data_IF_208146044039
#
_entry.id   IF_208146044039
#
_cell.length_a   1.000
_cell.length_b   1.000
_cell.length_c   1.000
_cell.angle_alpha   90.00
_cell.angle_beta   90.00
_cell.angle_gamma   90.00
#
_symmetry.space_group_name_H-M   'P 1'
#
loop_
_entity.id
_entity.type
_entity.pdbx_description
1 polymer ?
#
# COMPACT_ATOMS: atom_id res chain seq x y z
N UNK A 1 -6.61 -11.92 -12.40
CA UNK A 1 -5.00 -10.43 -12.90
C UNK A 1 -5.30 -10.39 -14.55
N UNK A 2 -4.96 -11.76 -15.22
CA UNK A 2 -4.65 -11.83 -16.12
C UNK A 2 -6.27 -11.53 -17.02
N UNK A 3 -7.44 -11.70 -16.84
CA UNK A 3 -8.57 -10.75 -16.62
C UNK A 3 -8.95 -9.35 -17.06
N UNK A 4 -8.03 -8.80 -16.45
CA UNK A 4 -7.17 -7.52 -16.71
C UNK A 4 -7.42 -6.78 -17.87
N UNK A 5 -6.52 -7.88 -19.00
CA UNK A 5 -6.01 -7.11 -20.07
C UNK A 5 -4.34 -6.83 -19.97
N UNK A 6 -3.96 -6.15 -20.96
CA UNK A 6 -2.74 -5.48 -21.12
C UNK A 6 -3.27 -4.06 -20.37
N UNK A 7 -2.02 -3.35 -19.55
CA UNK A 7 -1.71 -2.42 -18.96
C UNK A 7 -0.82 -1.20 -18.85
N UNK A 8 -0.79 -0.12 -18.39
CA UNK A 8 0.32 0.76 -19.13
C UNK A 8 1.36 0.34 -17.54
N UNK A 9 0.80 1.06 -16.51
CA UNK A 9 1.43 0.52 -15.25
C UNK A 9 0.96 -0.45 -14.22
N UNK A 10 1.68 -0.99 -13.66
CA UNK A 10 1.18 -1.87 -12.20
C UNK A 10 1.69 -0.79 -10.80
N UNK A 11 0.88 -0.42 -10.33
CA UNK A 11 1.25 0.02 -8.56
C UNK A 11 1.35 -1.11 -8.18
N UNK A 12 2.34 -2.10 -7.18
CA UNK A 12 2.39 -3.18 -6.41
C UNK A 12 2.91 -2.70 -4.92
N UNK A 13 1.59 -3.21 -4.26
CA UNK A 13 1.90 -2.91 -2.86
C UNK A 13 2.22 -4.46 -1.91
N UNK A 14 2.16 -5.70 -2.54
CA UNK A 14 2.07 -6.73 -2.35
C UNK A 14 3.54 -7.68 -1.98
N UNK A 15 3.89 -7.44 -3.70
CA UNK A 15 5.57 -8.30 -3.91
C UNK A 15 5.44 -10.18 -4.21
N UNK A 16 5.92 -10.62 -4.40
CA UNK A 16 6.24 -12.23 -4.30
C UNK A 16 5.63 -12.51 -6.07
N UNK A 17 5.07 -13.86 -5.90
CA UNK A 17 4.13 -14.21 -6.75
C UNK A 17 3.35 -13.68 -7.67
N UNK A 18 2.33 -12.54 -6.63
CA UNK A 18 1.19 -11.10 -7.04
C UNK A 18 1.96 -10.18 -7.95
N UNK A 19 3.44 -9.98 -7.73
CA UNK A 19 4.23 -9.00 -8.55
C UNK A 19 4.75 -9.31 -9.93
N UNK A 20 4.95 -10.51 -9.76
CA UNK A 20 5.33 -11.40 -10.96
C UNK A 20 4.26 -11.87 -12.11
N UNK A 21 2.98 -11.95 -11.40
CA UNK A 21 1.97 -12.18 -12.25
C UNK A 21 1.37 -10.78 -12.87
N UNK A 22 1.62 -9.40 -12.05
CA UNK A 22 1.19 -7.90 -12.50
C UNK A 22 1.93 -7.45 -13.53
N UNK A 23 3.36 -7.88 -13.44
CA UNK A 23 4.59 -7.84 -14.53
C UNK A 23 3.98 -8.05 -15.56
N UNK A 24 3.23 -9.66 -15.84
CA UNK A 24 2.71 -10.14 -17.28
C UNK A 24 2.11 -9.56 -17.54
N UNK A 25 1.28 -8.64 -16.87
CA UNK A 25 -0.17 -8.11 -18.11
C UNK A 25 0.49 -6.77 -18.32
N UNK A 26 1.58 -6.17 -18.36
CA UNK A 26 2.02 -5.02 -18.21
C UNK A 26 2.56 -4.92 -19.68
N UNK A 27 2.19 -3.76 -20.67
CA UNK A 27 2.35 -3.91 -22.06
C UNK A 27 4.06 -3.53 -22.07
N UNK A 28 3.94 -4.06 -23.62
CA UNK A 28 6.19 -3.71 -23.59
C UNK A 28 6.13 -2.00 -23.27
N UNK A 29 7.18 -1.77 -22.52
CA UNK A 29 8.00 0.11 -22.46
C UNK A 29 6.71 0.13 -21.31
N UNK A 30 5.99 -0.18 -20.95
CA UNK A 30 5.22 0.16 -19.51
C UNK A 30 6.19 0.05 -18.47
N UNK A 31 5.42 0.30 -17.19
CA UNK A 31 6.12 0.77 -16.06
C UNK A 31 6.02 -0.22 -14.71
N UNK A 32 6.65 -0.94 -13.73
CA UNK A 32 5.88 -1.76 -12.69
C UNK A 32 6.80 -0.81 -11.69
N UNK A 33 6.00 -0.24 -10.53
CA UNK A 33 6.33 0.66 -9.71
C UNK A 33 6.03 -0.33 -8.35
N UNK A 34 6.92 -0.67 -7.42
CA UNK A 34 7.06 -1.78 -6.27
C UNK A 34 7.49 -1.20 -4.79
N UNK A 35 6.44 -0.96 -3.99
CA UNK A 35 6.57 -1.20 -2.58
C UNK A 35 7.01 -1.81 -1.49
N UNK A 36 7.14 -3.10 -2.10
CA UNK A 36 6.95 -4.34 -1.32
C UNK A 36 8.37 -4.83 -1.11
N UNK A 37 9.34 -4.31 -1.72
CA UNK A 37 11.09 -4.42 -1.76
C UNK A 37 11.01 -4.62 -2.97
N UNK A 38 12.78 -4.86 -3.59
CA UNK A 38 13.39 -4.82 -4.73
C UNK A 38 12.17 -5.79 -5.75
N UNK A 39 12.11 -4.98 -7.04
CA UNK A 39 11.35 -5.98 -7.78
C UNK A 39 12.47 -6.91 -8.63
N UNK A 40 11.21 -7.99 -8.36
CA UNK A 40 11.80 -9.19 -8.98
C UNK A 40 11.67 -9.82 -10.60
N UNK A 41 10.60 -8.78 -10.73
CA UNK A 41 10.07 -8.84 -12.13
C UNK A 41 10.15 -7.52 -12.90
N UNK A 42 10.21 -7.23 -14.06
CA UNK A 42 10.06 -6.29 -15.06
C UNK A 42 9.37 -6.29 -16.51
N UNK A 43 8.91 -4.81 -16.69
CA UNK A 43 8.02 -5.28 -18.41
C UNK A 43 9.30 -5.33 -19.35
N UNK A 44 8.77 -6.14 -20.17
CA UNK A 44 9.61 -5.87 -21.59
C UNK A 44 9.72 -4.75 -21.85
N UNK A 45 11.20 -4.12 -22.22
CA UNK A 45 11.73 -2.97 -22.93
C UNK A 45 10.36 -2.12 -21.44
N UNK A 46 10.63 -2.26 -20.38
CA UNK A 46 10.05 -1.21 -19.61
C UNK A 46 11.00 -1.55 -18.51
N UNK A 47 10.28 0.09 -17.56
CA UNK A 47 10.52 0.01 -16.13
C UNK A 47 10.33 -0.65 -14.76
N UNK A 48 11.35 -1.16 -14.07
CA UNK A 48 11.25 -1.63 -12.74
C UNK A 48 11.42 -0.30 -11.45
N UNK A 49 10.99 0.48 -10.77
CA UNK A 49 10.66 1.09 -9.95
C UNK A 49 10.78 0.54 -8.29
N UNK A 50 11.36 -0.02 -7.54
CA UNK A 50 11.71 0.14 -6.64
C UNK A 50 11.20 1.39 -5.40
N UNK A 51 9.93 1.74 -5.23
CA UNK A 51 9.90 2.70 -4.07
C UNK A 51 9.94 2.92 -3.42
N UNK A 52 10.92 3.55 -2.58
CA UNK A 52 11.06 3.62 -0.81
C UNK A 52 10.75 4.23 -0.37
N UNK A 53 9.81 4.68 0.46
CA UNK A 53 9.39 5.81 1.29
C UNK A 53 10.39 6.03 2.51
N UNK A 54 10.26 7.60 2.36
CA UNK A 54 11.55 7.98 3.42
C UNK A 54 10.95 9.06 4.83
N UNK A 55 10.97 8.86 5.80
CA UNK A 55 9.84 9.50 6.55
C UNK A 55 10.75 11.36 6.16
N UNK A 56 9.66 11.80 6.52
CA UNK A 56 8.94 13.44 5.79
C UNK A 56 7.90 13.95 6.95
N UNK A 57 8.57 14.75 7.72
CA UNK A 57 7.52 15.50 8.97
C UNK A 57 6.52 16.18 7.88
N UNK A 58 6.73 16.75 6.80
CA UNK A 58 5.92 17.82 6.36
C UNK A 58 5.04 17.55 5.68
N UNK A 59 5.23 16.34 4.89
CA UNK A 59 4.60 15.45 4.43
C UNK A 59 3.43 14.94 4.96
N UNK A 60 3.90 14.22 6.36
CA UNK A 60 3.11 13.80 7.30
C UNK A 60 1.84 14.49 8.07
N UNK A 61 2.35 15.72 8.17
CA UNK A 61 1.59 16.61 8.85
C UNK A 61 0.65 17.29 7.70
N UNK A 62 0.74 17.19 6.47
CA UNK A 62 -0.21 17.58 5.46
C UNK A 62 -0.89 16.56 5.37
N UNK A 63 -0.84 15.61 5.09
CA UNK A 63 -1.79 14.37 5.41
C UNK A 63 -2.57 13.88 6.13
N UNK A 64 -2.26 14.50 7.29
CA UNK A 64 -2.86 14.75 8.57
C UNK A 64 -3.93 15.79 8.64
N UNK A 65 -3.35 16.93 8.11
CA UNK A 65 -4.78 17.97 7.84
C UNK A 65 -5.40 17.95 6.87
N UNK A 66 -5.13 16.88 5.72
CA UNK A 66 -6.26 16.11 4.81
C UNK A 66 -7.57 15.62 5.27
N UNK A 67 -6.95 14.75 6.27
CA UNK A 67 -8.19 13.84 7.04
C UNK A 67 -8.29 14.41 7.79
N UNK A 68 -8.13 15.77 8.60
CA UNK A 68 -8.82 16.88 9.50
C UNK A 68 -9.69 17.46 8.43
N UNK A 69 -9.48 17.79 7.55
CA UNK A 69 -10.76 19.03 6.70
C UNK A 69 -11.45 17.79 5.69
N UNK A 70 -11.34 16.79 6.37
CA UNK A 70 -12.43 15.64 5.18
C UNK A 70 -12.14 15.62 3.37
N UNK A 71 -10.47 15.58 3.57
CA UNK A 71 -10.21 16.10 2.09
C UNK A 71 -9.91 14.65 2.00
N UNK A 72 -9.36 13.84 2.67
CA UNK A 72 -8.69 12.33 2.71
C UNK A 72 -9.74 11.95 3.48
N UNK A 73 -10.25 10.67 3.29
CA UNK A 73 -10.71 9.38 4.31
C UNK A 73 -10.22 8.18 3.92
N UNK A 74 -10.48 8.07 5.42
CA UNK A 74 -9.47 6.46 5.97
C UNK A 74 -10.30 5.71 6.34
N UNK A 75 -10.61 4.35 5.58
CA UNK A 75 -11.68 3.29 6.10
C UNK A 75 -10.61 2.56 7.31
N UNK A 76 -11.86 2.86 8.78
CA UNK A 76 -11.26 2.75 10.00
C UNK A 76 -12.24 1.61 10.00
N UNK A 77 -11.27 0.10 10.73
CA UNK A 77 -11.78 -0.63 11.03
C UNK A 77 -12.15 -1.15 12.30
N UNK A 78 -11.09 -0.41 13.13
CA UNK A 78 -11.44 -1.03 14.46
C UNK A 78 -10.09 0.17 15.07
N UNK A 79 -10.75 0.59 16.50
CA UNK A 79 -9.96 1.23 17.55
C UNK A 79 -9.63 0.92 18.56
N UNK A 80 -8.69 0.88 19.19
CA UNK A 80 -8.12 -0.08 20.55
C UNK A 80 -7.53 0.88 21.29
N UNK A 81 -7.88 0.45 22.23
CA UNK A 81 -6.74 1.65 23.15
C UNK A 81 -5.27 1.26 23.61
N UNK A 82 -4.45 1.96 24.09
CA UNK A 82 -2.85 1.51 23.98
C UNK A 82 -2.88 0.43 24.66
N UNK A 83 -3.51 -0.39 25.47
CA UNK A 83 -3.40 -1.21 27.06
C UNK A 83 -4.20 -2.40 25.63
N UNK A 84 -4.57 -2.49 24.92
CA UNK A 84 -5.46 -3.31 23.80
C UNK A 84 -4.48 -3.61 22.84
N UNK A 85 -3.09 -2.76 22.34
CA UNK A 85 -2.28 -2.74 21.16
C UNK A 85 -1.84 -3.49 20.19
N UNK A 86 -1.43 -4.61 21.34
CA UNK A 86 -0.99 -6.12 21.32
C UNK A 86 -1.86 -7.27 20.17
N UNK A 87 -3.06 -6.76 21.22
CA UNK A 87 -4.10 -8.02 20.97
C UNK A 87 -4.98 -7.38 19.03
N UNK A 88 -4.58 -5.97 19.17
CA UNK A 88 -5.39 -5.39 18.40
C UNK A 88 -4.22 -5.77 16.63
N UNK A 89 -2.83 -5.92 17.09
CA UNK A 89 -2.00 -6.14 16.08
C UNK A 89 -1.89 -7.46 15.47
N UNK A 90 -2.81 -8.29 16.68
CA UNK A 90 -2.81 -9.81 16.11
C UNK A 90 -4.15 -10.44 16.00
N UNK A 91 -5.07 -9.92 14.85
CA UNK A 91 -6.51 -9.97 15.22
C UNK A 91 -7.06 -11.53 15.24
N UNK A 92 -7.51 -12.19 15.61
CA UNK A 92 -7.94 -13.69 15.54
C UNK A 92 -8.61 -13.97 14.19
N UNK A 93 -9.64 -12.90 13.14
CA UNK A 93 -9.89 -12.32 12.33
C UNK A 93 -9.68 -11.42 11.48
N UNK A 94 -9.67 -11.43 9.99
CA UNK A 94 -9.29 -10.44 9.23
C UNK A 94 -9.90 -9.43 9.37
N UNK A 95 -9.76 -8.28 9.34
CA UNK A 95 -10.67 -6.69 9.46
C UNK A 95 -10.14 -5.76 8.92
N UNK A 96 -11.90 -5.62 7.95
CA UNK A 96 -11.41 -4.32 6.90
C UNK A 96 -11.19 -3.19 7.36
N UNK A 97 -10.46 -2.44 6.61
CA UNK A 97 -10.33 -1.44 6.71
C UNK A 97 -9.09 -1.17 8.04
N UNK A 98 -8.41 0.20 8.35
CA UNK A 98 -7.61 0.40 9.32
C UNK A 98 -7.76 0.01 10.61
N UNK A 99 -6.74 -0.31 11.48
CA UNK A 99 -6.82 -0.70 12.67
C UNK A 99 -6.07 0.80 13.62
N UNK A 100 -6.46 1.52 14.39
CA UNK A 100 -6.22 2.62 14.51
C UNK A 100 -6.00 2.21 16.04
N UNK A 101 -4.74 2.81 17.28
CA UNK A 101 -4.42 2.63 18.23
C UNK A 101 -4.40 4.18 18.93
N UNK A 102 -5.82 4.19 19.88
CA UNK A 102 -5.94 5.86 21.10
C UNK A 102 -4.98 5.31 22.06
N UNK A 103 -3.79 6.45 22.04
CA UNK A 103 -2.69 6.58 22.86
C UNK A 103 -3.45 7.41 23.73
N UNK A 104 -4.45 8.38 23.89
CA UNK A 104 -5.16 9.21 24.77
C UNK A 104 -6.34 9.11 24.27
N UNK A 105 -7.23 9.04 25.54
CA UNK A 105 -8.57 9.02 25.44
C UNK A 105 -9.27 10.69 24.29
#
# INVERSE_FOLDING_TARGET
LEDVGEVDLVFDVIGGDIQKRSAGVIRAGGTLVTIAGPPEARPADGLAIDFVVMSDRAQLSEIAQRVRDGRLRTNIGTVAALDDAVAAFNPTERIKGKTIIRIRP
#
